data_IF_744069119934
#
_entry.id   IF_744069119934
#
_cell.length_a   1.000
_cell.length_b   1.000
_cell.length_c   1.000
_cell.angle_alpha   90.00
_cell.angle_beta   90.00
_cell.angle_gamma   90.00
#
_symmetry.space_group_name_H-M   'P 1'
#
loop_
_entity.id
_entity.type
_entity.pdbx_description
1 polymer ?
#
# COMPACT_ATOMS: atom_id res chain seq x y z
N UNK A 1 -2.90 -21.15 7.73
CA UNK A 1 -1.47 -20.31 7.42
C UNK A 1 -1.52 -18.97 7.75
N UNK A 2 -0.55 -18.91 9.45
CA UNK A 2 -0.90 -17.48 10.70
C UNK A 2 -0.72 -16.11 9.26
N UNK A 3 -1.94 -15.96 9.34
CA UNK A 3 -1.70 -14.51 9.09
C UNK A 3 -0.77 -13.62 9.83
N UNK A 4 0.24 -13.13 9.32
CA UNK A 4 1.47 -12.28 9.50
C UNK A 4 0.74 -11.00 10.03
N UNK A 5 0.69 -9.95 11.50
CA UNK A 5 -0.03 -9.24 11.74
C UNK A 5 0.89 -8.25 10.08
N UNK A 6 0.00 -7.14 10.28
CA UNK A 6 -0.10 -6.18 9.09
C UNK A 6 1.20 -4.89 9.21
N UNK A 7 1.46 -4.81 11.08
CA UNK A 7 2.83 -3.91 10.99
C UNK A 7 4.23 -4.70 10.89
N UNK A 8 4.12 -6.65 11.26
CA UNK A 8 5.10 -7.48 10.57
C UNK A 8 5.62 -7.56 9.35
N UNK A 9 4.37 -7.50 8.86
CA UNK A 9 4.48 -6.85 7.23
C UNK A 9 5.62 -5.85 6.68
N UNK A 10 4.62 -4.85 7.28
CA UNK A 10 5.50 -3.28 6.87
C UNK A 10 7.06 -3.50 7.56
N UNK A 11 7.35 -3.42 8.18
CA UNK A 11 8.62 -4.00 8.88
C UNK A 11 9.28 -4.94 8.36
N UNK A 12 8.73 -5.96 7.70
CA UNK A 12 9.60 -7.09 6.84
C UNK A 12 9.95 -6.70 5.59
N UNK A 13 8.96 -6.15 4.87
CA UNK A 13 9.12 -5.68 3.90
C UNK A 13 10.30 -4.33 3.16
N UNK A 14 11.40 -3.90 4.33
CA UNK A 14 12.51 -3.44 4.12
C UNK A 14 11.73 -2.00 3.81
N UNK A 15 10.94 -1.26 3.65
CA UNK A 15 10.57 -0.23 2.96
C UNK A 15 11.20 1.25 3.04
N UNK A 16 11.38 2.53 2.35
CA UNK A 16 12.30 2.98 2.80
C UNK A 16 11.57 4.24 4.70
N UNK A 17 12.76 4.63 5.32
CA UNK A 17 12.04 4.53 6.64
C UNK A 17 10.55 5.43 6.74
N UNK A 18 10.33 6.72 6.12
CA UNK A 18 9.39 7.35 5.77
C UNK A 18 8.41 6.84 5.31
N UNK A 19 8.22 6.30 4.30
CA UNK A 19 7.13 5.33 4.05
C UNK A 19 6.64 4.53 5.17
N UNK A 20 7.63 3.35 5.51
CA UNK A 20 7.23 2.73 6.61
C UNK A 20 6.56 3.55 8.08
N UNK A 21 7.27 4.68 8.25
CA UNK A 21 6.38 5.46 9.25
C UNK A 21 5.19 6.14 8.79
N UNK A 22 5.16 6.29 7.83
CA UNK A 22 3.38 6.50 6.90
C UNK A 22 2.61 5.66 7.42
N UNK A 23 2.80 4.61 6.63
CA UNK A 23 1.86 3.06 7.00
C UNK A 23 1.84 2.94 8.12
N UNK A 24 2.53 2.79 9.09
CA UNK A 24 2.09 2.85 10.91
C UNK A 24 1.53 3.69 11.29
N UNK A 25 1.57 5.24 11.30
CA UNK A 25 0.72 5.91 11.47
C UNK A 25 -0.45 5.71 11.03
N UNK A 26 -0.46 5.41 9.83
CA UNK A 26 -2.51 5.77 9.15
C UNK A 26 -3.10 4.34 9.89
N UNK A 27 -1.95 3.05 10.00
CA UNK A 27 -2.64 1.72 10.89
C UNK A 27 -2.75 2.56 12.26
N UNK A 28 -2.07 3.20 12.82
CA UNK A 28 -2.74 4.29 14.39
C UNK A 28 -4.08 4.73 14.15
N UNK A 29 -4.26 5.41 13.36
CA UNK A 29 -5.40 6.16 13.20
C UNK A 29 -6.41 5.42 12.54
N UNK A 30 -6.28 4.30 11.39
CA UNK A 30 -7.17 3.57 11.35
C UNK A 30 -6.56 2.33 10.84
N UNK A 31 -6.95 1.38 11.87
CA UNK A 31 -7.21 0.19 12.34
C UNK A 31 -7.82 -1.20 11.55
N UNK A 32 -9.01 -0.54 10.64
CA UNK A 32 -9.42 -1.34 10.07
C UNK A 32 -9.38 -2.03 9.00
N UNK A 33 -9.93 -3.48 8.86
CA UNK A 33 -9.52 -4.21 7.13
C UNK A 33 -9.68 -3.66 6.26
N UNK A 34 -10.44 -2.50 5.93
CA UNK A 34 -10.52 -1.98 5.18
C UNK A 34 -9.50 -0.93 4.55
N UNK A 35 -8.80 -0.48 5.52
CA UNK A 35 -7.39 0.25 5.23
C UNK A 35 -6.29 -0.67 5.68
N UNK A 36 -6.17 -2.09 6.02
CA UNK A 36 -5.50 -2.48 6.08
C UNK A 36 -5.10 -3.37 4.45
N UNK A 37 -6.23 -3.80 4.16
CA UNK A 37 -6.33 -4.66 2.75
C UNK A 37 -5.23 -3.77 1.51
N UNK A 38 -5.30 -2.46 1.66
CA UNK A 38 -4.93 -1.75 0.07
C UNK A 38 -3.36 -1.71 0.78
N UNK A 39 -2.99 -1.17 2.00
CA UNK A 39 -1.44 -1.81 2.27
C UNK A 39 -0.71 -3.35 1.88
N UNK A 40 -1.42 -4.40 2.80
CA UNK A 40 -0.92 -5.76 2.28
C UNK A 40 -1.05 -5.65 0.79
N UNK A 41 -1.70 -5.37 0.17
CA UNK A 41 -1.79 -5.48 -1.79
C UNK A 41 0.17 -4.63 -2.03
N UNK A 42 -0.19 -3.12 -1.37
CA UNK A 42 0.75 -2.47 -1.69
C UNK A 42 2.09 -3.27 -1.30
N UNK A 43 1.99 -3.65 0.05
CA UNK A 43 3.09 -4.62 0.43
C UNK A 43 3.46 -6.21 -0.59
N UNK A 44 2.78 -6.64 -0.88
CA UNK A 44 2.79 -7.76 -1.75
C UNK A 44 3.51 -7.60 -3.07
N UNK A 45 2.84 -6.40 -3.63
CA UNK A 45 3.59 -5.44 -4.96
C UNK A 45 4.72 -4.99 -5.08
N UNK A 46 5.21 -4.66 -3.74
CA UNK A 46 6.67 -3.94 -3.60
C UNK A 46 7.72 -5.15 -3.21
N UNK A 47 7.06 -5.97 -2.74
CA UNK A 47 7.93 -7.09 -2.55
C UNK A 47 8.39 -8.03 -3.77
N UNK A 48 7.43 -8.14 -4.69
CA UNK A 48 7.45 -8.76 -6.43
C UNK A 48 8.15 -7.71 -7.09
N UNK A 49 7.87 -6.64 -6.98
CA UNK A 49 8.80 -5.51 -7.89
C UNK A 49 10.38 -5.43 -7.36
N UNK A 50 10.58 -5.71 -6.25
CA UNK A 50 12.09 -5.87 -5.53
C UNK A 50 12.62 -7.06 -6.21
N UNK A 51 11.93 -7.84 -5.73
CA UNK A 51 12.65 -9.16 -6.68
C UNK A 51 12.86 -9.78 -7.86
N UNK A 52 12.22 -8.76 -8.59
CA UNK A 52 12.46 -8.54 -9.80
C UNK A 52 13.52 -7.89 -10.49
N UNK A 53 13.08 -6.56 -9.85
CA UNK A 53 14.82 -5.66 -10.21
C UNK A 53 15.66 -6.16 -9.55
N UNK A 54 16.12 -6.70 -8.65
CA UNK A 54 17.28 -7.20 -8.17
C UNK A 54 17.73 -8.56 -9.18
N UNK A 55 16.66 -9.29 -9.09
CA UNK A 55 17.15 -10.46 -10.55
C UNK A 55 17.35 -9.84 -11.83
N UNK A 56 16.97 -9.16 -12.15
CA UNK A 56 17.32 -8.20 -13.51
C UNK A 56 18.42 -7.34 -13.31
N UNK A 57 18.62 -6.56 -12.18
CA UNK A 57 19.43 -5.62 -12.46
C UNK A 57 21.20 -6.36 -12.07
N UNK A 58 21.08 -7.41 -11.38
CA UNK A 58 22.23 -8.79 -11.46
C UNK A 58 22.89 -9.04 -12.68
N UNK A 59 21.81 -8.90 -13.49
CA UNK A 59 22.22 -9.63 -15.68
C UNK A 59 22.48 -8.07 -16.25
N UNK A 60 22.57 -6.78 -15.62
CA UNK A 60 22.97 -6.00 -16.22
C UNK A 60 24.97 -5.89 -16.91
N UNK A 61 24.79 -5.74 -17.87
CA UNK A 61 26.43 -5.77 -18.63
C UNK A 61 26.76 -4.60 -18.96
N UNK A 62 26.11 -3.71 -19.07
CA UNK A 62 26.90 -1.82 -18.53
C UNK A 62 26.31 -1.10 -17.58
N UNK A 63 26.80 -0.11 -17.78
CA UNK A 63 26.28 1.17 -16.98
C UNK A 63 24.73 1.57 -17.27
N UNK A 64 24.52 1.77 -18.45
CA UNK A 64 23.62 1.98 -18.98
C UNK A 64 22.85 1.17 -18.99
N UNK A 65 22.73 0.03 -18.52
CA UNK A 65 21.78 -0.99 -18.90
C UNK A 65 21.17 -1.24 -17.23
N UNK A 66 22.47 -0.83 -16.56
CA UNK A 66 21.81 -0.65 -14.96
C UNK A 66 21.20 0.54 -14.41
N UNK A 67 21.38 1.59 -15.10
CA UNK A 67 20.92 3.04 -15.22
C UNK A 67 19.23 2.70 -15.02
N UNK A 68 19.40 2.60 -16.80
CA UNK A 68 17.52 2.33 -16.93
C UNK A 68 16.79 1.40 -16.20
N UNK A 69 17.36 0.23 -15.67
CA UNK A 69 16.36 -0.77 -14.81
C UNK A 69 16.71 -0.42 -13.25
N UNK A 70 17.23 0.71 -12.65
CA UNK A 70 17.15 1.25 -11.86
C UNK A 70 16.22 2.48 -12.01
N UNK A 71 15.77 3.36 -13.31
CA UNK A 71 14.84 4.17 -13.33
C UNK A 71 13.80 3.67 -13.68
N UNK A 72 13.67 2.39 -14.19
CA UNK A 72 12.25 1.77 -14.18
C UNK A 72 11.97 0.84 -12.76
N UNK A 73 12.46 0.45 -11.94
CA UNK A 73 12.34 0.31 -11.03
C UNK A 73 11.60 1.68 -10.14
N UNK A 74 12.30 2.69 -9.72
CA UNK A 74 11.80 3.81 -9.56
C UNK A 74 11.07 4.14 -10.19
N UNK A 75 10.57 4.29 -11.21
CA UNK A 75 8.99 4.50 -11.78
C UNK A 75 7.79 3.74 -10.89
N UNK A 76 8.52 2.27 -11.13
CA UNK A 76 7.33 1.19 -10.73
C UNK A 76 7.35 1.63 -9.13
N UNK A 77 8.27 2.07 -8.35
CA UNK A 77 8.06 2.68 -6.64
C UNK A 77 6.83 3.84 -7.10
N UNK A 78 6.95 4.33 -7.72
CA UNK A 78 6.21 5.80 -7.65
C UNK A 78 4.53 5.38 -7.88
N UNK A 79 4.85 4.73 -9.29
CA UNK A 79 3.20 3.80 -9.61
C UNK A 79 2.29 2.95 -8.30
N UNK A 80 2.90 2.50 -7.34
CA UNK A 80 2.49 1.55 -6.43
C UNK A 80 2.11 2.59 -5.33
N UNK A 81 3.41 3.58 -5.22
CA UNK A 81 2.40 4.23 -3.94
C UNK A 81 0.96 5.35 -4.50
N UNK A 82 1.53 5.85 -6.12
CA UNK A 82 -0.18 6.04 -6.46
C UNK A 82 -1.51 5.25 -6.65
N UNK A 83 -1.00 3.68 -6.86
CA UNK A 83 -2.08 3.50 -6.75
C UNK A 83 -2.67 2.98 -5.21
N UNK A 84 -1.61 2.83 -4.49
CA UNK A 84 -1.85 2.49 -2.32
C UNK A 84 -2.31 4.03 -2.11
N UNK A 85 -2.53 5.36 -2.65
CA UNK A 85 -3.15 6.03 -2.43
C UNK A 85 -4.70 6.40 -2.68
N UNK A 86 -4.81 5.96 -3.93
CA UNK A 86 -6.12 5.54 -4.78
C UNK A 86 -7.17 4.68 -3.96
N UNK A 87 -5.88 3.79 -3.52
CA UNK A 87 -7.04 2.35 -3.25
C UNK A 87 -7.48 2.79 -1.71
N UNK A 88 -6.52 4.07 -0.97
CA UNK A 88 -7.00 4.12 0.24
C UNK A 88 -8.35 5.41 0.31
N UNK A 89 -7.78 5.93 -0.62
CA UNK A 89 -8.97 7.32 -1.05
C UNK A 89 -10.48 6.63 -1.15
N UNK A 90 -10.33 5.59 -2.09
CA UNK A 90 -11.88 4.70 -2.27
C UNK A 90 -12.36 3.98 -1.55
N UNK A 91 -11.35 3.74 -0.09
CA UNK A 91 -11.84 3.09 1.07
C UNK A 91 -12.23 3.91 1.85
N UNK A 92 -11.94 5.27 2.75
CA UNK A 92 -12.41 6.28 3.01
C UNK A 92 -13.69 7.10 2.50
N UNK A 93 -13.95 6.93 1.44
CA UNK A 93 -15.29 7.98 0.37
C UNK A 93 -16.30 6.84 0.68
N UNK A 94 -15.95 5.86 0.49
CA UNK A 94 -16.93 4.31 0.76
C UNK A 94 -17.66 4.59 1.80
N UNK A 95 -16.56 4.60 3.29
CA UNK A 95 -16.67 4.23 4.80
C UNK A 95 -17.27 5.49 4.89
N UNK A 96 -17.25 6.47 4.52
CA UNK A 96 -18.15 7.61 4.55
C UNK A 96 -19.69 7.79 3.79
N UNK A 97 -19.53 7.54 3.09
CA UNK A 97 -20.91 7.42 2.03
C UNK A 97 -22.00 6.05 2.82
N UNK A 98 -21.17 5.04 3.59
CA UNK A 98 -21.98 4.27 4.35
C UNK A 98 -22.28 4.81 5.54
N UNK A 99 -21.46 5.56 6.30
CA UNK A 99 -21.79 6.29 7.43
C UNK A 99 -22.99 7.26 7.35
N UNK A 100 -22.77 7.94 6.07
CA UNK A 100 -24.33 9.03 5.74
C UNK A 100 -25.59 8.39 4.89
N UNK A 101 -25.12 7.33 4.90
CA UNK A 101 -26.70 5.73 4.65
C UNK A 101 -27.16 5.53 5.82
N UNK A 102 -26.11 5.07 7.01
CA UNK A 102 -26.76 5.27 7.90
C UNK A 102 -27.19 5.93 9.15
N UNK A 103 -26.85 7.10 9.03
CA UNK A 103 -27.40 7.98 9.23
C UNK A 103 -28.79 8.61 9.04
N UNK A 104 -28.80 8.60 7.94
CA UNK A 104 -30.08 8.74 7.02
C UNK A 104 -31.22 7.98 7.39
N UNK A 105 -30.89 6.53 7.03
CA UNK A 105 -31.85 5.74 7.59
C UNK A 105 -32.03 5.74 9.41
N UNK A 106 -31.07 6.21 10.37
CA UNK A 106 -31.48 6.42 11.42
C UNK A 106 -32.75 7.06 12.12
N UNK A 107 -32.48 8.45 10.76
CA UNK A 107 -32.84 9.84 11.29
C UNK A 107 -34.58 9.28 10.71
N UNK A 108 -34.75 8.45 9.35
CA UNK A 108 -35.73 7.72 8.48
C UNK A 108 -36.98 7.04 9.55
N UNK A 109 -36.34 6.05 10.96
CA UNK A 109 -36.87 5.39 11.55
C UNK A 109 -36.94 5.31 12.60
N UNK A 110 -36.49 6.98 13.25
CA UNK A 110 -37.12 7.49 14.69
C UNK A 110 -38.78 7.69 14.75
N UNK A 111 -39.86 6.53 15.31
CA UNK A 111 -40.95 6.58 15.65
C UNK A 111 -41.01 7.06 16.66
#
# INVERSE_FOLDING_TARGET
MSSTSIYQAIHDAHLDNRLEEILLKLLEHNSSPNAQEPIRQFLANYELMNENFWSSYKKANTIEDALERYYQFTKNQCILVETLMVNLRFTIDKDNSRKDLAVMLKDGFTF
#
